data_IF_346031366675
#
_entry.id   IF_346031366675
#
_cell.length_a   1.000
_cell.length_b   1.000
_cell.length_c   1.000
_cell.angle_alpha   90.00
_cell.angle_beta   90.00
_cell.angle_gamma   90.00
#
_symmetry.space_group_name_H-M   'P 1'
#
loop_
_entity.id
_entity.type
_entity.pdbx_description
1 polymer ?
#
# COMPACT_ATOMS: atom_id res chain seq x y z
N UNK A 1 6.93 35.44 -12.01
CA UNK A 1 7.34 34.45 -10.78
C UNK A 1 6.73 32.85 -11.15
N UNK A 2 8.04 32.19 -11.09
CA UNK A 2 7.40 30.80 -11.70
C UNK A 2 7.05 29.90 -10.79
N UNK A 3 5.55 29.39 -10.64
CA UNK A 3 5.04 28.42 -9.75
C UNK A 3 4.39 28.95 -8.52
N UNK A 4 3.36 29.75 -8.75
CA UNK A 4 2.50 30.20 -7.74
C UNK A 4 2.14 29.17 -6.41
N UNK A 5 1.51 27.89 -7.20
CA UNK A 5 1.27 26.95 -6.90
C UNK A 5 1.86 25.95 -5.59
N UNK A 6 3.38 26.24 -6.26
CA UNK A 6 4.52 25.35 -5.18
C UNK A 6 4.39 26.05 -3.81
N UNK A 7 3.67 24.99 -2.75
CA UNK A 7 3.34 25.53 -1.50
C UNK A 7 5.04 24.98 -0.84
N UNK A 8 5.19 25.25 0.30
CA UNK A 8 5.65 24.83 1.76
C UNK A 8 5.11 23.27 1.86
N UNK A 9 4.17 22.95 2.01
CA UNK A 9 3.49 21.65 1.87
C UNK A 9 3.58 20.64 0.97
N UNK A 10 4.29 20.89 -0.54
CA UNK A 10 4.62 20.02 -1.33
C UNK A 10 6.12 19.49 -0.95
N UNK A 11 6.70 20.79 -0.30
CA UNK A 11 8.33 20.18 -0.02
C UNK A 11 8.03 19.16 1.58
N UNK A 12 6.97 19.71 2.39
CA UNK A 12 6.99 18.58 3.76
C UNK A 12 6.28 17.17 3.20
N UNK A 13 5.77 17.25 2.49
CA UNK A 13 4.80 15.78 2.12
C UNK A 13 5.95 14.82 1.20
N UNK A 14 6.66 15.62 0.34
CA UNK A 14 7.83 14.96 -0.17
C UNK A 14 8.91 14.58 0.70
N UNK A 15 9.23 15.51 2.26
CA UNK A 15 10.35 14.24 3.40
C UNK A 15 9.87 13.66 3.84
N UNK A 16 8.35 13.62 4.26
CA UNK A 16 7.77 12.55 4.71
C UNK A 16 7.83 11.48 3.96
N UNK A 17 7.77 11.45 2.86
CA UNK A 17 7.77 10.22 1.26
C UNK A 17 9.10 10.39 1.53
N UNK A 18 9.76 10.90 1.81
CA UNK A 18 11.32 9.93 1.48
C UNK A 18 11.55 9.57 2.83
N UNK A 19 11.30 10.44 3.98
CA UNK A 19 11.61 9.63 5.40
C UNK A 19 10.83 8.73 5.93
N UNK A 20 10.21 8.27 5.54
CA UNK A 20 8.97 7.18 5.47
C UNK A 20 9.61 5.93 4.42
N UNK A 21 9.99 6.09 3.03
CA UNK A 21 10.49 5.21 2.24
C UNK A 21 12.34 4.60 2.70
N UNK A 22 12.78 6.14 3.47
CA UNK A 22 14.08 5.07 3.73
C UNK A 22 14.06 4.50 5.18
N UNK A 23 12.95 4.80 5.89
CA UNK A 23 12.67 4.08 7.42
C UNK A 23 12.35 2.87 6.84
N UNK A 24 11.26 2.54 6.85
CA UNK A 24 10.66 1.12 6.09
C UNK A 24 11.60 0.48 5.36
N UNK A 25 11.85 0.46 4.40
CA UNK A 25 12.57 -0.06 3.10
C UNK A 25 13.91 -0.16 3.99
N UNK A 26 14.38 0.71 4.73
CA UNK A 26 15.68 0.45 5.45
C UNK A 26 15.86 -0.31 6.47
N UNK A 27 14.58 -0.64 7.40
CA UNK A 27 14.48 -1.60 8.70
C UNK A 27 14.22 -2.69 7.80
N UNK A 28 13.83 -2.60 6.74
CA UNK A 28 13.19 -4.23 6.07
C UNK A 28 13.93 -4.67 5.18
N UNK A 29 15.27 -3.93 4.97
CA UNK A 29 16.47 -4.28 4.69
C UNK A 29 17.62 -5.04 5.34
N UNK A 30 17.68 -4.32 6.49
CA UNK A 30 18.43 -4.56 7.52
C UNK A 30 17.76 -5.62 8.75
N UNK A 31 16.80 -6.44 8.56
CA UNK A 31 15.86 -7.42 9.17
C UNK A 31 17.11 -8.59 9.06
N UNK A 32 17.44 -9.02 8.20
CA UNK A 32 18.03 -10.39 8.41
C UNK A 32 19.31 -10.17 9.29
N UNK A 33 20.28 -9.20 9.96
CA UNK A 33 20.96 -8.32 10.70
C UNK A 33 20.74 -8.62 11.65
N UNK A 34 19.70 -7.39 11.97
CA UNK A 34 18.55 -7.30 13.21
C UNK A 34 18.24 -7.97 14.00
N UNK A 35 17.41 -9.06 13.46
CA UNK A 35 16.73 -9.97 13.90
C UNK A 35 17.72 -11.28 14.65
N UNK A 36 19.37 -11.52 14.22
CA UNK A 36 20.26 -11.99 14.99
C UNK A 36 20.50 -11.16 16.07
N UNK A 37 20.78 -9.72 16.05
CA UNK A 37 21.12 -9.27 17.22
C UNK A 37 20.04 -9.38 18.40
N UNK A 38 18.80 -8.65 18.05
CA UNK A 38 17.70 -8.44 19.26
C UNK A 38 16.63 -9.39 18.94
N UNK A 39 16.92 -10.12 18.36
CA UNK A 39 15.42 -11.64 18.22
C UNK A 39 14.49 -11.02 16.99
N UNK A 40 13.40 -11.46 16.40
CA UNK A 40 12.40 -11.53 15.40
C UNK A 40 11.48 -10.91 16.05
N UNK A 41 10.93 -10.74 17.42
CA UNK A 41 10.06 -10.86 17.86
C UNK A 41 9.83 -8.93 18.69
N UNK A 42 11.40 -8.35 19.07
CA UNK A 42 11.53 -7.28 19.11
C UNK A 42 12.20 -6.44 17.75
N UNK A 43 12.51 -7.17 16.84
CA UNK A 43 13.05 -6.63 15.87
C UNK A 43 11.47 -6.13 14.99
N UNK A 44 10.40 -6.87 15.16
CA UNK A 44 9.36 -6.57 14.62
C UNK A 44 8.38 -5.44 15.54
N UNK A 45 8.72 -5.23 16.67
CA UNK A 45 8.10 -4.17 17.20
C UNK A 45 8.70 -2.91 16.71
N UNK A 46 10.33 -2.99 17.23
CA UNK A 46 11.02 -1.93 16.45
C UNK A 46 10.15 -1.39 15.04
N UNK A 47 10.51 -2.04 13.93
CA UNK A 47 9.75 -1.93 12.83
C UNK A 47 8.69 -1.33 12.62
N UNK A 48 7.71 -1.46 13.66
CA UNK A 48 6.07 -1.29 13.62
C UNK A 48 5.74 0.05 14.20
N UNK A 49 6.69 0.56 15.27
CA UNK A 49 6.96 1.84 16.52
C UNK A 49 7.22 2.66 15.49
N UNK A 50 8.56 2.63 14.66
CA UNK A 50 8.77 3.14 13.32
C UNK A 50 8.28 3.38 12.11
N UNK A 51 7.67 2.40 11.85
CA UNK A 51 6.38 2.81 10.47
C UNK A 51 5.32 3.25 10.77
N UNK A 52 4.81 2.77 11.71
CA UNK A 52 3.13 3.68 12.19
C UNK A 52 3.24 4.63 12.17
N UNK A 53 3.86 5.46 13.50
CA UNK A 53 3.80 6.52 13.22
C UNK A 53 4.50 7.52 12.00
N UNK A 54 5.68 7.19 11.52
CA UNK A 54 5.36 7.86 10.16
C UNK A 54 4.57 7.63 9.40
N UNK A 55 3.86 6.29 8.98
CA UNK A 55 3.07 6.72 7.90
C UNK A 55 1.14 7.43 8.74
N UNK A 56 1.44 7.44 9.61
CA UNK A 56 0.17 8.06 10.50
C UNK A 56 0.40 9.65 10.32
N UNK A 57 1.55 9.56 10.85
CA UNK A 57 1.86 11.12 10.38
C UNK A 57 2.01 11.98 8.82
N UNK A 58 2.29 10.87 7.85
CA UNK A 58 2.06 10.93 6.47
C UNK A 58 0.36 11.20 6.34
N UNK A 59 -0.44 10.31 6.56
CA UNK A 59 -1.99 10.67 6.46
C UNK A 59 -2.68 11.13 6.97
N UNK A 60 -2.03 11.83 7.91
CA UNK A 60 -2.50 13.21 8.58
C UNK A 60 -2.27 14.65 8.57
N UNK A 61 -1.42 14.56 7.76
CA UNK A 61 -0.53 15.78 6.76
C UNK A 61 -1.40 15.62 5.55
N UNK A 62 -1.19 14.58 4.99
CA UNK A 62 -2.12 14.62 3.35
C UNK A 62 -3.67 15.21 4.02
N UNK A 63 -4.36 14.66 4.69
CA UNK A 63 -5.56 14.76 5.01
C UNK A 63 -5.62 16.30 5.33
N UNK A 64 -4.93 17.13 6.05
CA UNK A 64 -4.93 18.52 6.18
C UNK A 64 -4.81 19.48 5.16
N UNK A 65 -3.32 19.25 3.62
CA UNK A 65 -3.09 19.89 2.84
C UNK A 65 -3.85 19.21 1.86
N UNK A 66 -4.90 18.44 1.68
CA UNK A 66 -5.61 17.76 0.13
C UNK A 66 -5.93 18.66 -0.39
N UNK A 67 -6.03 19.80 -0.07
CA UNK A 67 -6.57 21.05 -1.40
C UNK A 67 -5.29 21.91 -1.46
N UNK A 68 -4.01 21.82 -1.10
CA UNK A 68 -3.60 23.00 -1.14
C UNK A 68 -2.50 22.82 -2.39
N UNK A 69 -1.96 23.83 -3.16
CA UNK A 69 -1.65 24.21 -4.14
C UNK A 69 -2.76 23.99 -5.49
N UNK A 70 -2.22 24.01 -6.95
CA UNK A 70 -3.29 24.40 -7.80
C UNK A 70 -4.14 23.38 -8.41
N UNK A 71 -5.13 23.90 -8.16
CA UNK A 71 -6.54 22.30 -8.60
C UNK A 71 -6.70 22.59 -10.21
N UNK A 72 -6.18 21.35 -10.70
CA UNK A 72 -5.84 20.91 -11.86
C UNK A 72 -7.00 20.46 -12.85
N UNK A 73 -7.70 20.08 -11.93
CA UNK A 73 -9.22 19.77 -12.33
C UNK A 73 -10.50 19.98 -11.04
N UNK A 74 -11.32 19.32 -11.30
CA UNK A 74 -12.75 19.29 -10.37
C UNK A 74 -13.65 18.24 -11.33
N UNK A 75 -13.97 17.61 -10.55
CA UNK A 75 -14.98 16.28 -11.29
C UNK A 75 -15.80 15.99 -10.06
N UNK A 76 -15.80 16.83 -9.22
CA UNK A 76 -17.02 16.13 -7.71
C UNK A 76 -18.09 16.84 -8.28
N UNK A 77 -19.15 15.89 -8.30
CA UNK A 77 -20.50 16.09 -9.16
C UNK A 77 -20.81 15.82 -10.22
N UNK A 78 -20.28 15.25 -11.17
CA UNK A 78 -20.28 14.93 -12.00
C UNK A 78 -20.64 13.74 -12.52
N UNK A 79 -21.73 13.12 -12.86
CA UNK A 79 -22.36 11.97 -12.84
C UNK A 79 -21.73 10.82 -12.78
N UNK A 80 -21.43 9.45 -11.87
CA UNK A 80 -20.78 8.40 -12.24
C UNK A 80 -19.56 8.50 -11.65
N UNK A 81 -18.92 9.77 -11.34
CA UNK A 81 -17.38 9.82 -11.17
C UNK A 81 -16.96 9.63 -9.35
N UNK A 82 -18.16 9.58 -8.73
CA UNK A 82 -18.55 9.34 -6.93
C UNK A 82 -18.36 7.58 -7.16
N UNK A 83 -19.13 7.31 -7.75
CA UNK A 83 -19.05 5.59 -7.69
C UNK A 83 -18.16 5.11 -8.12
N UNK A 84 -17.35 5.54 -9.27
CA UNK A 84 -15.69 4.86 -9.56
C UNK A 84 -15.12 5.27 -8.76
N UNK A 85 -15.58 6.31 -8.29
CA UNK A 85 -13.41 6.46 -7.20
C UNK A 85 -13.43 5.44 -5.96
N UNK A 86 -15.28 5.34 -5.33
CA UNK A 86 -15.37 4.08 -4.39
C UNK A 86 -15.01 2.56 -5.13
N UNK A 87 -15.56 2.56 -5.82
CA UNK A 87 -15.33 1.18 -7.02
C UNK A 87 -13.57 0.73 -6.79
N UNK A 88 -12.91 1.57 -7.11
CA UNK A 88 -11.53 1.96 -7.75
C UNK A 88 -10.90 1.74 -5.87
N UNK A 89 -11.68 2.55 -5.44
CA UNK A 89 -11.14 2.50 -4.06
C UNK A 89 -11.05 0.69 -3.13
N UNK A 90 -13.09 0.04 -3.52
CA UNK A 90 -12.96 -0.70 -2.82
C UNK A 90 -12.04 -2.18 -3.72
N UNK A 91 -11.85 -2.21 -4.97
CA UNK A 91 -10.79 -3.03 -5.52
C UNK A 91 -9.25 -2.60 -4.79
N UNK A 92 -8.69 -1.27 -4.54
CA UNK A 92 -7.84 -1.71 -4.36
C UNK A 92 -7.59 -1.96 -2.50
N UNK A 93 -8.94 -2.12 -1.77
CA UNK A 93 -7.94 -2.60 -0.25
C UNK A 93 -7.92 -4.07 -0.94
N UNK A 94 -8.62 -4.92 -1.61
CA UNK A 94 -8.20 -6.01 -2.20
C UNK A 94 -7.26 -6.54 -2.34
N UNK A 95 -6.82 -6.01 -3.13
CA UNK A 95 -4.91 -5.99 -2.96
C UNK A 95 -4.10 -5.68 -2.24
N UNK A 96 -4.67 -4.73 -1.14
CA UNK A 96 -3.61 -4.42 0.01
C UNK A 96 -3.55 -5.19 1.14
N UNK A 97 -4.61 -6.61 1.05
CA UNK A 97 -4.73 -7.36 2.48
C UNK A 97 -4.19 -8.84 2.40
N UNK A 98 -3.11 -9.18 1.26
CA UNK A 98 -2.76 -10.91 1.04
C UNK A 98 -2.69 -11.16 2.09
N UNK A 99 -2.06 -10.25 3.28
CA UNK A 99 -1.55 -10.43 4.37
C UNK A 99 -2.27 -11.17 5.82
N UNK A 100 -3.79 -10.46 5.49
CA UNK A 100 -4.63 -11.44 6.32
C UNK A 100 -4.64 -12.91 6.02
N UNK A 101 -4.37 -13.76 5.49
CA UNK A 101 -4.56 -15.09 5.02
C UNK A 101 -4.09 -15.93 5.81
N UNK A 102 -2.70 -14.84 7.27
CA UNK A 102 -2.67 -16.20 8.07
C UNK A 102 -2.64 -15.13 9.42
N UNK A 103 -3.89 -15.01 10.06
CA UNK A 103 -4.01 -13.89 10.92
C UNK A 103 -3.86 -14.81 12.47
N UNK A 104 -3.24 -15.93 12.55
CA UNK A 104 -2.48 -16.44 13.75
C UNK A 104 -1.04 -16.40 13.28
N UNK A 105 -0.25 -15.73 12.44
CA UNK A 105 1.25 -15.38 12.06
C UNK A 105 1.20 -13.78 12.55
N UNK A 106 -0.37 -13.42 12.26
CA UNK A 106 -0.26 -12.28 12.54
C UNK A 106 -0.90 -11.28 14.15
N UNK A 107 -1.57 -12.50 15.10
CA UNK A 107 -1.27 -12.65 15.95
C UNK A 107 -0.39 -12.98 17.00
N UNK A 108 0.66 -12.90 16.21
CA UNK A 108 2.07 -13.24 17.12
C UNK A 108 1.87 -14.91 17.48
N UNK A 109 0.83 -15.76 17.57
CA UNK A 109 0.43 -17.12 17.75
C UNK A 109 1.60 -18.01 17.20
N UNK A 110 1.75 -18.10 16.15
CA UNK A 110 2.73 -19.19 15.38
C UNK A 110 3.69 -17.62 14.97
N UNK A 111 5.19 -18.44 14.40
CA UNK A 111 6.09 -17.65 13.88
C UNK A 111 6.04 -17.48 12.60
N UNK A 112 6.00 -16.68 12.37
CA UNK A 112 5.67 -15.78 11.00
C UNK A 112 6.96 -16.29 10.07
N UNK A 113 6.33 -16.96 8.82
CA UNK A 113 7.14 -17.67 7.76
C UNK A 113 7.02 -17.23 6.78
N UNK A 114 7.73 -16.70 5.89
CA UNK A 114 7.78 -16.70 4.55
C UNK A 114 7.18 -17.40 3.68
N UNK A 115 6.12 -17.16 3.62
CA UNK A 115 5.68 -18.33 2.34
C UNK A 115 5.88 -17.95 1.34
N UNK A 116 6.24 -18.18 0.31
CA UNK A 116 6.09 -18.24 -1.68
C UNK A 116 4.68 -18.59 -1.76
N UNK A 117 3.71 -17.41 -1.52
CA UNK A 117 2.19 -17.97 -1.90
C UNK A 117 2.02 -17.72 -3.43
N UNK A 118 1.46 -18.82 -3.98
CA UNK A 118 0.78 -18.69 -5.22
C UNK A 118 -0.63 -18.91 -5.35
N UNK A 119 -1.13 -18.61 -4.14
CA UNK A 119 -2.35 -18.64 -4.20
C UNK A 119 -3.59 -17.19 -3.69
N UNK A 120 -4.81 -17.10 -3.99
CA UNK A 120 -5.50 -16.42 -3.59
C UNK A 120 -4.97 -14.76 -4.48
N UNK A 121 -5.06 -13.66 -4.18
CA UNK A 121 -4.47 -12.85 -5.19
C UNK A 121 -3.05 -12.71 -5.33
N UNK A 122 -2.41 -13.03 -4.67
CA UNK A 122 -1.46 -13.76 -5.53
C UNK A 122 -1.20 -14.54 -7.01
N UNK A 123 -1.98 -15.05 -6.92
CA UNK A 123 -2.37 -15.52 -8.32
C UNK A 123 -2.38 -14.62 -9.08
N UNK A 124 -3.42 -13.40 -8.77
CA UNK A 124 -3.14 -12.29 -9.86
C UNK A 124 -1.67 -11.25 -10.23
N UNK A 125 -1.57 -11.42 -9.12
CA UNK A 125 0.00 -10.53 -8.83
C UNK A 125 0.99 -11.11 -8.01
N UNK A 126 2.17 -11.05 -7.69
CA UNK A 126 2.87 -11.01 -6.86
C UNK A 126 3.12 -9.84 -5.94
N UNK A 127 2.88 -8.46 -6.76
CA UNK A 127 2.90 -7.54 -5.45
C UNK A 127 1.70 -6.76 -5.96
N UNK A 128 1.01 -7.16 -4.86
CA UNK A 128 -0.90 -6.96 -4.88
C UNK A 128 -0.61 -5.65 -4.19
N UNK A 129 -0.20 -5.70 -2.92
CA UNK A 129 -0.35 -4.35 -2.56
C UNK A 129 0.36 -3.13 -2.98
N UNK A 130 1.18 -3.32 -4.22
CA UNK A 130 1.59 -2.21 -4.72
C UNK A 130 0.71 -2.07 -5.35
N UNK A 131 -0.50 -2.83 -5.85
CA UNK A 131 -1.27 -2.78 -7.45
C UNK A 131 -2.47 -2.00 -6.79
N UNK A 132 -2.43 -2.14 -5.49
CA UNK A 132 -3.94 -1.49 -4.65
C UNK A 132 -3.62 -0.20 -4.30
N UNK A 133 -2.22 0.15 -3.69
CA UNK A 133 -1.85 1.26 -3.69
C UNK A 133 -1.85 2.51 -4.80
N UNK A 134 -1.21 1.79 -6.16
CA UNK A 134 -1.47 2.09 -7.56
C UNK A 134 -2.72 2.59 -7.83
N UNK A 135 -4.11 1.88 -7.53
CA UNK A 135 -5.44 2.11 -7.60
C UNK A 135 -5.93 3.37 -7.21
N UNK A 136 -5.40 3.17 -5.76
CA UNK A 136 -5.68 4.11 -4.84
C UNK A 136 -5.48 5.58 -4.71
N UNK A 137 -4.26 5.53 -5.59
CA UNK A 137 -3.60 6.90 -6.04
C UNK A 137 -4.42 7.57 -6.63
N UNK A 138 -4.93 6.62 -7.91
CA UNK A 138 -5.32 6.34 -9.09
C UNK A 138 -6.89 7.45 -8.92
N UNK A 139 -7.23 6.74 -7.98
CA UNK A 139 -8.84 7.25 -7.13
C UNK A 139 -8.76 8.28 -6.63
N UNK A 140 -8.02 8.16 -5.94
CA UNK A 140 -8.14 9.76 -5.03
C UNK A 140 -7.34 11.01 -5.77
N UNK A 141 -6.42 10.71 -6.88
CA UNK A 141 -6.00 11.81 -7.46
C UNK A 141 -7.33 12.62 -8.53
N UNK A 142 -8.12 11.54 -9.06
CA UNK A 142 -8.89 11.68 -9.82
C UNK A 142 -10.29 12.23 -9.08
N UNK A 143 -10.59 12.58 -7.96
CA UNK A 143 -11.33 13.06 -6.75
C UNK A 143 -10.95 14.22 -6.35
N UNK A 144 -9.40 14.52 -5.68
CA UNK A 144 -8.91 15.26 -5.24
C UNK A 144 -7.77 15.98 -6.54
N UNK A 145 -8.36 16.81 -7.68
CA UNK A 145 -7.25 16.99 -8.83
C UNK A 145 -6.36 18.70 -8.44
N UNK A 146 -5.82 18.62 -7.03
CA UNK A 146 -4.34 19.39 -6.90
C UNK A 146 -3.36 19.00 -6.87
N UNK A 147 -2.18 19.90 -7.38
CA UNK A 147 -0.86 19.44 -7.33
C UNK A 147 -0.21 18.59 -6.32
N UNK A 148 -1.10 19.16 -4.88
CA UNK A 148 -0.36 18.40 -3.82
C UNK A 148 -0.98 17.12 -3.98
N UNK A 149 -1.88 16.70 -4.09
CA UNK A 149 -1.96 15.30 -4.69
C UNK A 149 -1.54 14.60 -5.50
N UNK A 150 -1.51 14.99 -6.40
CA UNK A 150 -0.88 14.83 -7.56
C UNK A 150 1.03 14.08 -7.15
N UNK A 151 1.46 15.21 -6.55
CA UNK A 151 2.85 15.24 -6.20
C UNK A 151 3.02 13.46 -4.59
N UNK A 152 1.94 13.81 -4.07
CA UNK A 152 1.71 12.91 -2.84
C UNK A 152 1.37 11.50 -3.88
N UNK A 153 0.52 11.43 -4.31
CA UNK A 153 0.42 10.36 -5.14
C UNK A 153 1.77 9.53 -6.25
N UNK A 154 2.27 10.39 -7.16
CA UNK A 154 3.19 10.03 -7.44
C UNK A 154 4.19 9.79 -6.79
N UNK A 155 4.74 10.10 -5.33
CA UNK A 155 5.32 9.93 -4.82
C UNK A 155 5.17 8.79 -3.78
N UNK A 156 4.06 8.26 -3.85
CA UNK A 156 3.38 6.71 -2.83
C UNK A 156 4.12 5.68 -3.89
N UNK A 157 3.01 6.25 -5.81
CA UNK A 157 3.43 5.10 -6.53
C UNK A 157 5.04 4.87 -6.86
N UNK A 158 6.21 6.12 -6.49
CA UNK A 158 7.44 5.60 -7.16
C UNK A 158 8.21 4.54 -5.68
N UNK A 159 7.07 5.01 -4.64
CA UNK A 159 8.01 4.23 -3.47
C UNK A 159 7.48 2.74 -3.55
N UNK A 160 6.49 2.35 -3.81
CA UNK A 160 5.39 0.86 -4.00
C UNK A 160 6.08 -0.29 -5.15
N UNK A 161 6.52 0.97 -6.77
CA UNK A 161 7.23 0.48 -7.60
C UNK A 161 8.61 0.24 -6.79
N UNK A 162 9.62 0.89 -6.36
CA UNK A 162 10.85 0.66 -5.61
C UNK A 162 10.79 -0.63 -4.96
N UNK A 163 9.63 -0.66 -3.74
CA UNK A 163 9.07 -1.86 -3.34
C UNK A 163 9.30 -3.01 -3.44
N UNK A 164 8.24 -3.03 -4.98
CA UNK A 164 8.46 -4.12 -5.87
C UNK A 164 10.03 -4.97 -5.53
N UNK A 165 11.06 -3.91 -6.38
CA UNK A 165 12.29 -4.03 -6.77
C UNK A 165 12.80 -4.75 -5.66
N UNK A 166 12.71 -3.61 -4.39
CA UNK A 166 13.35 -4.27 -3.39
C UNK A 166 13.03 -5.13 -2.75
N UNK A 167 11.90 -5.84 -2.66
CA UNK A 167 10.92 -6.70 -2.04
C UNK A 167 11.94 -8.09 -2.85
N UNK A 168 11.58 -8.09 -4.29
CA UNK A 168 12.10 -9.20 -4.66
C UNK A 168 13.76 -9.66 -4.96
N UNK A 169 14.57 -8.40 -4.41
CA UNK A 169 15.84 -8.57 -4.46
C UNK A 169 16.16 -9.10 -3.27
N UNK A 170 15.47 -8.87 -2.12
CA UNK A 170 15.38 -9.59 -0.94
C UNK A 170 14.81 -10.77 -0.40
N UNK A 171 14.10 -11.35 -1.40
CA UNK A 171 13.26 -12.46 -1.39
C UNK A 171 14.45 -13.03 -2.34
N UNK A 172 15.19 -12.93 -3.55
CA UNK A 172 16.13 -13.54 -4.45
C UNK A 172 17.44 -14.44 -3.19
N UNK A 173 17.74 -13.14 -2.39
CA UNK A 173 18.56 -13.28 -1.82
C UNK A 173 18.71 -14.14 -0.58
N UNK A 174 17.52 -14.53 -0.14
CA UNK A 174 17.05 -15.13 0.92
C UNK A 174 16.82 -16.31 0.22
N UNK A 175 15.92 -16.65 -0.57
CA UNK A 175 15.31 -18.28 -0.96
C UNK A 175 16.16 -18.64 -2.27
N UNK A 176 16.97 -17.72 -2.75
CA UNK A 176 17.40 -18.56 -4.23
C UNK A 176 16.60 -19.04 -5.20
N UNK A 177 16.95 -20.57 -5.90
CA UNK A 177 16.16 -21.16 -6.72
C UNK A 177 14.78 -21.20 -6.33
N UNK A 178 14.24 -21.21 -5.41
CA UNK A 178 12.87 -21.30 -4.71
C UNK A 178 12.22 -20.18 -5.14
N UNK A 179 12.50 -18.79 -4.82
CA UNK A 179 12.25 -17.55 -5.30
C UNK A 179 12.06 -17.14 -6.71
N UNK A 180 13.03 -17.50 -7.71
CA UNK A 180 13.14 -17.88 -8.90
C UNK A 180 11.83 -18.82 -10.10
N UNK A 181 11.84 -20.02 -9.29
CA UNK A 181 10.50 -21.07 -9.45
C UNK A 181 9.11 -19.90 -9.43
N UNK A 182 8.83 -19.35 -8.39
CA UNK A 182 7.56 -18.54 -7.86
C UNK A 182 7.77 -17.36 -9.08
N UNK A 183 8.75 -16.35 -9.52
CA UNK A 183 8.85 -15.49 -10.57
C UNK A 183 8.71 -16.27 -11.93
N UNK A 184 8.83 -17.35 -12.02
CA UNK A 184 8.78 -18.13 -13.14
C UNK A 184 6.78 -18.39 -13.70
N UNK A 185 6.75 -18.47 -12.23
CA UNK A 185 4.82 -18.83 -12.09
C UNK A 185 3.73 -17.57 -11.72
N UNK A 186 4.41 -16.82 -11.76
CA UNK A 186 3.34 -15.44 -10.84
C UNK A 186 4.41 -14.11 -11.94
N UNK A 187 3.53 -12.87 -11.91
CA UNK A 187 3.95 -11.43 -12.25
C UNK A 187 3.65 -10.12 -11.36
N UNK A 188 4.33 -9.46 -11.85
CA UNK A 188 4.09 -8.09 -11.18
C UNK A 188 2.93 -7.52 -11.73
N UNK A 189 2.67 -7.46 -13.54
CA UNK A 189 1.55 -7.42 -14.01
C UNK A 189 0.39 -7.75 -13.90
N UNK A 190 -0.77 -7.69 -13.15
CA UNK A 190 -1.83 -8.35 -13.10
C UNK A 190 -2.10 -8.79 -13.94
N UNK A 191 -3.05 -10.68 -13.80
CA UNK A 191 -3.25 -11.17 -14.42
C UNK A 191 -1.97 -11.55 -15.60
N UNK A 192 -1.26 -11.32 -15.68
CA UNK A 192 -0.19 -11.55 -17.32
C UNK A 192 -0.03 -12.95 -16.93
N UNK A 193 0.38 -13.87 -15.63
CA UNK A 193 0.79 -14.75 -15.85
C UNK A 193 -0.07 -15.92 -16.05
N UNK A 194 -1.15 -15.49 -15.98
CA UNK A 194 -2.80 -16.05 -15.71
C UNK A 194 -2.83 -16.66 -17.76
N UNK A 195 -2.86 -14.92 -18.02
CA UNK A 195 -2.62 -14.68 -19.75
C UNK A 195 -2.16 -15.22 -20.79
N UNK A 196 -0.72 -15.73 -19.70
CA UNK A 196 0.23 -16.47 -19.91
C UNK A 196 -0.13 -18.16 -20.37
N UNK A 197 -0.79 -18.49 -19.24
CA UNK A 197 -0.74 -20.18 -18.90
C UNK A 197 0.13 -20.56 -17.95
N UNK A 198 1.01 -19.62 -17.20
CA UNK A 198 1.99 -19.97 -16.24
C UNK A 198 0.72 -20.07 -15.04
N UNK A 199 0.05 -19.41 -14.73
CA UNK A 199 -1.20 -19.78 -13.51
C UNK A 199 -1.98 -19.94 -13.80
N UNK A 200 -3.20 -20.32 -13.28
CA UNK A 200 -4.80 -20.30 -13.26
C UNK A 200 -5.22 -19.60 -11.91
N UNK A 201 -6.35 -18.97 -12.55
CA UNK A 201 -7.47 -18.43 -11.32
C UNK A 201 -8.21 -19.47 -10.87
N UNK A 202 -8.09 -19.42 -9.50
CA UNK A 202 -9.07 -20.48 -8.36
C UNK A 202 -10.03 -19.60 -7.97
N UNK A 203 -10.91 -19.32 -8.19
CA UNK A 203 -12.66 -18.82 -7.29
C UNK A 203 -12.42 -19.02 -6.26
N UNK A 204 -12.23 -20.73 -5.96
CA UNK A 204 -12.52 -21.09 -4.85
C UNK A 204 -11.31 -20.65 -3.38
N UNK A 205 -10.62 -19.86 -3.75
CA UNK A 205 -9.44 -19.33 -2.77
C UNK A 205 -9.86 -18.33 -2.72
N UNK A 206 -10.95 -17.46 -3.50
CA UNK A 206 -11.53 -16.17 -2.87
C UNK A 206 -12.56 -16.36 -1.66
N UNK A 207 -12.95 -17.85 -1.81
CA UNK A 207 -14.37 -17.92 -0.85
C UNK A 207 -13.65 -18.51 0.88
N UNK A 208 -13.20 -17.42 1.25
CA UNK A 208 -12.51 -17.69 3.04
C UNK A 208 -12.73 -16.29 3.69
N UNK A 209 -12.90 -16.67 4.74
CA UNK A 209 -13.44 -15.89 5.89
C UNK A 209 -12.34 -14.64 6.17
N UNK A 210 -11.35 -14.34 5.77
CA UNK A 210 -10.41 -13.20 5.22
C UNK A 210 -10.85 -11.84 4.24
N UNK A 211 -11.73 -12.68 3.24
CA UNK A 211 -12.52 -11.72 2.42
C UNK A 211 -13.94 -11.15 3.09
N UNK A 212 -14.33 -11.70 4.04
CA UNK A 212 -15.71 -11.14 4.62
C UNK A 212 -14.83 -10.37 5.60
N UNK A 213 -13.88 -10.25 6.25
CA UNK A 213 -12.59 -9.47 6.77
C UNK A 213 -12.62 -8.37 6.04
N UNK A 214 -12.28 -7.95 4.90
CA UNK A 214 -11.78 -7.30 4.21
C UNK A 214 -13.23 -6.38 3.56
N UNK A 215 -13.58 -7.23 3.29
CA UNK A 215 -15.48 -6.63 2.84
C UNK A 215 -16.05 -5.53 4.05
N UNK A 216 -15.99 -6.27 5.37
CA UNK A 216 -16.56 -5.60 6.53
C UNK A 216 -15.39 -4.34 6.72
N UNK A 217 -14.02 -4.14 6.35
CA UNK A 217 -13.69 -3.65 6.72
C UNK A 217 -13.54 -2.14 5.88
N UNK A 218 -13.40 -2.46 4.36
CA UNK A 218 -13.96 -1.80 3.72
C UNK A 218 -15.32 -0.64 3.81
N UNK A 219 -16.09 -1.44 4.38
CA UNK A 219 -17.91 -0.91 4.71
C UNK A 219 -17.09 -0.20 5.94
N UNK A 220 -16.49 -0.11 6.90
CA UNK A 220 -15.92 0.53 8.21
C UNK A 220 -15.17 1.33 7.45
N UNK A 221 -14.24 1.29 6.82
CA UNK A 221 -13.45 2.68 6.30
C UNK A 221 -14.50 3.39 5.20
N UNK A 222 -15.17 3.48 4.41
CA UNK A 222 -16.51 4.08 3.81
C UNK A 222 -17.02 4.68 4.80
N UNK A 223 -17.85 4.02 5.73
CA UNK A 223 -18.55 4.91 6.91
C UNK A 223 -17.68 5.69 7.82
N UNK A 224 -16.54 5.83 8.06
CA UNK A 224 -15.86 6.66 8.96
C UNK A 224 -15.06 7.47 7.73
N UNK A 225 -14.84 7.31 6.87
CA UNK A 225 -14.54 8.50 5.89
C UNK A 225 -14.11 9.70 6.45
N UNK A 226 -15.72 9.96 6.38
CA UNK A 226 -15.60 11.67 6.32
C UNK A 226 -15.59 12.31 8.08
N UNK A 227 -15.51 11.24 9.13
CA UNK A 227 -15.21 11.13 10.08
C UNK A 227 -13.72 11.38 10.61
N UNK A 228 -12.88 10.33 9.57
CA UNK A 228 -11.76 10.29 9.66
C UNK A 228 -11.12 11.82 9.32
N UNK A 229 -11.59 12.34 8.57
CA UNK A 229 -11.45 13.80 7.78
C UNK A 229 -11.37 14.76 8.50
N UNK A 230 -12.69 14.72 9.41
CA UNK A 230 -12.90 16.10 10.63
C UNK A 230 -11.85 15.88 11.61
N UNK A 231 -11.53 14.77 12.02
CA UNK A 231 -10.96 14.47 13.26
C UNK A 231 -9.66 14.32 12.66
N UNK A 232 -9.11 14.51 11.93
CA UNK A 232 -7.25 15.24 11.29
C UNK A 232 -7.24 16.39 11.47
N UNK A 233 -8.24 17.62 11.24
CA UNK A 233 -8.63 18.92 11.34
C UNK A 233 -8.35 19.37 12.83
N UNK A 234 -9.17 18.37 13.72
CA UNK A 234 -8.87 19.05 15.22
C UNK A 234 -7.04 18.68 15.78
N UNK A 235 -6.02 17.99 15.01
CA UNK A 235 -5.01 18.17 14.93
C UNK A 235 -4.09 19.25 14.52
N UNK A 236 -3.19 20.04 15.04
CA UNK A 236 -2.74 20.74 13.95
C UNK A 236 -0.94 20.61 13.54
N UNK A 237 -1.35 20.49 12.54
CA UNK A 237 0.06 19.97 11.70
C UNK A 237 -0.21 19.83 10.51
#
# INVERSE_FOLDING_TARGET
MMFNWLTPSHFVILGLLLGFAIAHSGLAALRPVGEKVIGARLYRVLFALVSLPLATSLIIYFFNHRYDGARLWNVQGVPGIGATVWILSAISFIFLYPATFNLLEIAAVQKPQVHLYETGIIRVTRHPQMVGQVIWCIAHTLWLGTTFTLVTSLGLILHHLFGVWHGDRRLQARYGEAFTAVRERTSITPFLAIAQGRQSLKLSEFLRPAYAGVALFVGLLWWAHPHLIRLTHSVNW
#
